data_IF_659840547215
#
_entry.id   IF_659840547215
#
_cell.length_a   1.000
_cell.length_b   1.000
_cell.length_c   1.000
_cell.angle_alpha   90.00
_cell.angle_beta   90.00
_cell.angle_gamma   90.00
#
_symmetry.space_group_name_H-M   'P 1'
#
loop_
_entity.id
_entity.type
_entity.pdbx_description
1 polymer ?
#
# COMPACT_ATOMS: atom_id res chain seq x y z
N UNK A 1 -11.07 -36.53 -2.91
CA UNK A 1 -11.25 -35.06 -2.96
C UNK A 1 -12.76 -34.50 -2.84
N UNK A 2 -12.47 -33.98 -1.64
CA UNK A 2 -13.63 -32.86 -1.06
C UNK A 2 -13.90 -31.31 -2.21
N UNK A 3 -14.84 -31.52 -3.31
CA UNK A 3 -15.19 -29.98 -3.53
C UNK A 3 -15.97 -29.20 -2.65
N UNK A 4 -15.57 -27.76 -2.56
CA UNK A 4 -16.07 -27.00 -1.89
C UNK A 4 -16.85 -26.06 -2.67
N UNK A 5 -18.06 -25.74 -3.40
CA UNK A 5 -18.91 -24.64 -3.67
C UNK A 5 -18.98 -24.11 -3.43
N UNK A 6 -17.94 -22.09 -3.68
CA UNK A 6 -18.46 -21.18 -2.98
C UNK A 6 -19.05 -20.18 -3.92
N UNK A 7 -20.43 -19.40 -3.21
CA UNK A 7 -21.06 -18.53 -4.26
C UNK A 7 -20.20 -17.31 -4.32
N UNK A 8 -19.55 -16.46 -5.15
CA UNK A 8 -19.40 -15.19 -5.36
C UNK A 8 -20.63 -14.34 -5.24
N UNK A 9 -20.90 -13.84 -4.43
CA UNK A 9 -21.44 -12.41 -4.53
C UNK A 9 -21.34 -11.60 -5.25
N UNK A 10 -22.24 -10.49 -6.38
CA UNK A 10 -21.81 -9.51 -6.43
C UNK A 10 -21.26 -8.26 -6.01
N UNK A 11 -20.15 -7.49 -5.80
CA UNK A 11 -20.22 -5.81 -5.27
C UNK A 11 -20.44 -5.23 -6.17
N UNK A 12 -20.74 -4.29 -5.69
CA UNK A 12 -20.76 -2.49 -6.10
C UNK A 12 -19.62 -1.48 -5.65
N UNK A 13 -18.88 -1.48 -6.35
CA UNK A 13 -17.74 -0.55 -5.87
C UNK A 13 -18.02 1.05 -5.78
N UNK A 14 -17.62 1.97 -5.31
CA UNK A 14 -17.77 2.87 -5.19
C UNK A 14 -16.80 3.79 -6.14
N UNK A 15 -17.32 4.78 -7.41
CA UNK A 15 -16.53 5.64 -8.19
C UNK A 15 -16.14 6.69 -7.01
N UNK A 16 -14.67 7.06 -7.19
CA UNK A 16 -13.79 8.01 -6.70
C UNK A 16 -13.21 8.83 -8.07
N UNK A 17 -13.52 9.96 -7.65
CA UNK A 17 -12.90 11.36 -8.31
C UNK A 17 -12.04 12.26 -7.45
N UNK A 18 -10.72 12.41 -8.13
CA UNK A 18 -9.63 13.04 -7.45
C UNK A 18 -9.09 13.83 -9.07
N UNK A 19 -9.18 15.20 -8.44
CA UNK A 19 -8.88 16.38 -9.21
C UNK A 19 -7.74 16.74 -8.57
N UNK A 20 -6.84 17.64 -9.21
CA UNK A 20 -5.66 18.61 -8.56
C UNK A 20 -5.04 18.11 -8.39
N UNK A 21 -4.02 16.68 -9.00
CA UNK A 21 -3.42 16.09 -9.33
C UNK A 21 -2.36 16.86 -10.65
N UNK A 22 -0.90 16.69 -10.12
CA UNK A 22 0.10 16.91 -11.26
C UNK A 22 0.02 16.35 -12.29
N UNK A 23 0.05 16.93 -13.45
CA UNK A 23 -0.44 16.36 -14.79
C UNK A 23 0.23 14.51 -15.41
N UNK A 24 1.77 15.32 -14.76
CA UNK A 24 2.89 14.34 -15.03
C UNK A 24 2.49 13.41 -14.43
N UNK A 25 1.98 13.46 -13.44
CA UNK A 25 1.52 12.14 -12.30
C UNK A 25 -0.01 11.49 -12.62
N UNK A 26 -0.80 12.02 -13.01
CA UNK A 26 -1.72 11.18 -13.31
C UNK A 26 -1.28 10.50 -15.34
N UNK A 27 -0.71 11.77 -16.02
CA UNK A 27 -0.38 11.13 -17.55
C UNK A 27 1.33 11.50 -17.73
N UNK A 28 2.37 10.19 -17.20
CA UNK A 28 3.58 10.44 -17.49
C UNK A 28 4.25 10.62 -18.49
N UNK A 29 4.95 11.49 -18.66
CA UNK A 29 5.70 11.63 -20.02
C UNK A 29 7.07 10.29 -20.30
N UNK A 30 6.81 10.18 -21.40
CA UNK A 30 7.73 8.64 -21.45
C UNK A 30 8.74 8.95 -21.53
N UNK A 31 9.73 9.82 -20.88
CA UNK A 31 11.01 10.14 -20.12
C UNK A 31 10.80 9.55 -18.81
N UNK A 32 9.90 9.06 -18.51
CA UNK A 32 9.93 8.57 -16.56
C UNK A 32 9.32 6.89 -17.22
N UNK A 33 9.26 6.53 -18.28
CA UNK A 33 8.58 5.07 -18.32
C UNK A 33 9.59 4.21 -18.19
N UNK A 34 10.61 4.47 -18.23
CA UNK A 34 11.85 3.62 -17.60
C UNK A 34 12.05 3.32 -16.16
N UNK A 35 12.13 4.63 -15.32
CA UNK A 35 11.77 4.83 -14.21
C UNK A 35 10.76 3.86 -13.42
N UNK A 36 9.56 4.56 -13.74
CA UNK A 36 8.37 3.28 -13.53
C UNK A 36 8.60 1.92 -13.66
N UNK A 37 8.91 1.86 -14.68
CA UNK A 37 9.00 0.25 -15.17
C UNK A 37 9.97 -0.78 -14.20
N UNK A 38 11.13 -0.12 -13.73
CA UNK A 38 12.13 -0.36 -13.00
C UNK A 38 11.45 -0.60 -11.00
N UNK A 39 10.95 0.96 -11.30
CA UNK A 39 10.36 0.94 -9.80
C UNK A 39 8.98 -0.16 -9.94
N UNK A 40 8.42 -0.19 -10.66
CA UNK A 40 7.21 -1.33 -10.36
C UNK A 40 7.96 -2.96 -10.21
N UNK A 41 9.23 -2.81 -11.30
CA UNK A 41 9.56 -4.42 -10.84
C UNK A 41 10.24 -4.55 -9.69
N UNK A 42 10.72 -3.48 -8.81
CA UNK A 42 11.52 -3.62 -7.17
C UNK A 42 10.24 -4.01 -6.46
N UNK A 43 8.86 -3.47 -6.25
CA UNK A 43 7.77 -3.70 -5.57
C UNK A 43 7.66 -5.50 -6.06
N UNK A 44 7.70 -5.42 -7.46
CA UNK A 44 6.98 -6.49 -7.42
C UNK A 44 7.62 -7.81 -7.02
N UNK A 45 9.18 -7.88 -6.93
CA UNK A 45 10.01 -8.60 -6.45
C UNK A 45 9.70 -8.57 -4.82
N UNK A 46 9.86 -7.49 -4.25
CA UNK A 46 9.38 -7.28 -2.37
C UNK A 46 8.39 -7.91 -2.27
N UNK A 47 6.87 -7.82 -3.00
CA UNK A 47 6.10 -9.01 -2.75
C UNK A 47 6.07 -10.26 -3.00
N UNK A 48 6.79 -10.61 -4.17
CA UNK A 48 7.24 -12.28 -4.54
C UNK A 48 7.91 -12.91 -3.09
N UNK A 49 8.50 -12.23 -2.26
CA UNK A 49 9.12 -13.35 -1.21
C UNK A 49 8.34 -14.14 -0.83
N UNK A 50 8.67 -15.31 -0.44
CA UNK A 50 8.29 -16.48 0.32
C UNK A 50 8.94 -16.88 1.23
N UNK A 51 8.84 -16.25 2.51
CA UNK A 51 9.87 -17.04 3.83
C UNK A 51 9.09 -17.75 4.29
N UNK A 52 9.21 -18.45 5.56
CA UNK A 52 8.80 -19.42 6.35
C UNK A 52 8.05 -18.47 7.54
N UNK A 53 8.39 -17.25 7.47
CA UNK A 53 8.01 -16.45 8.90
C UNK A 53 6.43 -16.99 9.10
N UNK A 54 5.96 -16.34 10.42
CA UNK A 54 4.37 -16.99 10.73
C UNK A 54 3.79 -15.90 10.99
N UNK A 55 4.68 -14.54 10.93
CA UNK A 55 3.87 -13.44 11.54
C UNK A 55 2.61 -13.15 10.85
N UNK A 56 2.09 -13.60 9.92
CA UNK A 56 0.80 -13.45 8.69
C UNK A 56 -0.41 -13.79 9.80
N UNK A 57 -0.16 -15.23 10.92
CA UNK A 57 -1.18 -15.70 11.61
C UNK A 57 -1.26 -14.77 12.69
N UNK A 58 -0.76 -13.89 13.21
CA UNK A 58 -1.38 -12.71 14.11
C UNK A 58 -2.12 -11.48 13.60
N UNK A 59 -3.15 -11.04 14.02
CA UNK A 59 -4.29 -10.13 13.84
C UNK A 59 -3.37 -8.95 13.37
N UNK A 60 -3.75 -8.48 12.42
CA UNK A 60 -3.05 -6.69 11.82
C UNK A 60 -4.23 -6.09 12.47
N UNK A 61 -3.21 -4.69 13.01
CA UNK A 61 -3.66 -3.31 13.27
C UNK A 61 -3.67 -2.62 12.30
N UNK A 62 -4.45 -1.57 12.66
CA UNK A 62 -4.57 -0.25 12.25
C UNK A 62 -3.17 0.21 12.07
N UNK A 63 -2.13 0.98 11.35
CA UNK A 63 -1.38 1.48 11.09
C UNK A 63 -1.25 3.23 11.71
N UNK A 64 -2.37 3.38 11.39
CA UNK A 64 -2.16 5.28 11.62
C UNK A 64 -3.47 5.32 11.92
N UNK A 65 -4.02 6.67 12.97
CA UNK A 65 -5.25 6.87 13.57
C UNK A 65 -5.82 7.84 12.72
N UNK A 66 -6.66 8.01 12.07
CA UNK A 66 -7.59 9.03 10.98
C UNK A 66 -8.82 8.49 10.13
N UNK A 67 -8.87 9.59 9.33
CA UNK A 67 -10.46 9.39 8.57
C UNK A 67 -10.02 8.53 7.09
N UNK A 68 -10.75 7.29 7.10
CA UNK A 68 -10.75 6.36 5.96
C UNK A 68 -11.06 7.17 4.61
N UNK A 69 -10.50 8.03 4.08
CA UNK A 69 -10.80 8.65 2.66
C UNK A 69 -10.60 7.59 1.16
N UNK A 70 -10.30 6.67 1.06
CA UNK A 70 -10.12 5.89 0.54
C UNK A 70 -10.31 4.83 1.05
N UNK A 71 -11.32 3.81 0.02
CA UNK A 71 -12.18 2.17 0.18
C UNK A 71 -10.69 1.35 -0.78
N UNK A 72 -11.03 0.58 -0.38
CA UNK A 72 -10.33 -1.03 -1.81
C UNK A 72 -11.65 -1.54 -2.68
N UNK A 73 -10.69 -1.35 -4.06
CA UNK A 73 -11.75 -1.98 -5.22
C UNK A 73 -12.78 -0.16 -5.99
N UNK A 74 -12.82 0.72 -5.17
CA UNK A 74 -13.06 2.04 -5.96
C UNK A 74 -12.26 2.39 -7.22
N UNK A 75 -13.21 2.96 -8.00
CA UNK A 75 -12.83 2.94 -9.22
C UNK A 75 -12.40 4.61 -9.08
N UNK A 76 -10.93 4.56 -9.53
CA UNK A 76 -10.17 5.85 -9.49
C UNK A 76 -10.69 6.55 -11.12
N UNK A 77 -10.92 7.78 -10.84
CA UNK A 77 -10.96 8.94 -11.59
C UNK A 77 -10.49 9.80 -11.40
N UNK A 78 -8.81 10.25 -12.41
CA UNK A 78 -8.12 11.20 -11.66
C UNK A 78 -7.84 12.51 -12.76
N UNK A 79 -7.87 13.18 -12.23
CA UNK A 79 -8.26 14.42 -13.24
C UNK A 79 -8.87 14.45 -14.14
N UNK A 80 -10.42 13.83 -14.69
CA UNK A 80 -11.23 13.12 -15.11
C UNK A 80 -10.91 11.66 -15.75
N UNK A 81 -9.81 11.06 -15.80
CA UNK A 81 -9.23 9.94 -16.48
C UNK A 81 -9.25 8.83 -15.69
N UNK A 82 -10.03 7.67 -16.34
CA UNK A 82 -10.33 6.47 -15.93
C UNK A 82 -8.97 5.68 -15.37
N UNK A 83 -8.90 5.52 -14.03
CA UNK A 83 -7.94 4.44 -13.77
C UNK A 83 -7.73 3.54 -13.36
N UNK A 84 -6.65 2.80 -12.63
CA UNK A 84 -7.15 0.88 -12.37
C UNK A 84 -7.85 1.30 -10.61
N UNK A 85 -8.47 0.40 -10.15
CA UNK A 85 -9.47 0.48 -8.96
C UNK A 85 -8.25 0.48 -8.20
N UNK A 86 -8.29 1.54 -6.54
CA UNK A 86 -7.72 1.07 -5.30
C UNK A 86 -7.56 -0.04 -5.04
N UNK A 87 -6.21 -0.46 -4.84
CA UNK A 87 -6.17 -1.75 -4.55
C UNK A 87 -5.45 -1.65 -2.58
N UNK A 88 -6.33 -0.43 -2.06
CA UNK A 88 -5.80 -0.59 -0.68
C UNK A 88 -6.67 0.20 0.02
N UNK A 89 -6.44 0.79 1.22
CA UNK A 89 -7.48 1.86 1.61
C UNK A 89 -6.69 3.27 1.92
N UNK A 90 -6.68 4.24 1.99
CA UNK A 90 -6.12 5.48 2.36
C UNK A 90 -6.76 5.83 3.58
N UNK A 91 -6.01 6.29 4.74
CA UNK A 91 -6.30 7.01 5.80
C UNK A 91 -5.79 8.48 6.10
N UNK A 92 -6.41 9.45 6.16
CA UNK A 92 -6.31 10.42 5.99
C UNK A 92 -6.04 10.90 7.39
N UNK A 93 -4.34 11.69 7.64
CA UNK A 93 -3.95 11.84 8.78
C UNK A 93 -2.69 13.39 8.69
N UNK A 94 -2.43 14.09 10.09
CA UNK A 94 -1.54 14.90 9.65
C UNK A 94 -0.69 14.61 8.92
N UNK A 95 0.28 15.51 8.07
CA UNK A 95 1.61 15.66 7.67
C UNK A 95 2.74 15.35 9.21
N UNK A 96 3.42 14.03 8.92
CA UNK A 96 4.12 13.71 10.21
C UNK A 96 3.71 12.92 11.25
N UNK A 97 2.64 12.41 11.23
CA UNK A 97 1.92 11.62 12.16
C UNK A 97 2.67 10.15 12.19
N UNK A 98 2.89 9.43 13.46
CA UNK A 98 3.46 8.11 13.43
C UNK A 98 2.30 7.06 12.59
N UNK A 99 3.59 6.31 11.95
CA UNK A 99 2.51 5.10 11.45
C UNK A 99 3.82 4.06 12.33
N UNK A 100 2.26 3.31 12.62
CA UNK A 100 2.70 2.12 13.11
C UNK A 100 2.69 0.78 12.00
N UNK A 101 3.44 0.04 12.42
CA UNK A 101 3.64 -1.44 11.44
C UNK A 101 2.33 -2.46 12.16
N UNK A 102 1.54 -2.80 11.03
CA UNK A 102 0.66 -3.26 10.99
C UNK A 102 0.59 -4.40 11.51
N UNK A 103 1.47 -5.45 11.34
CA UNK A 103 1.71 -6.46 11.85
C UNK A 103 3.43 -6.97 11.59
N UNK A 104 3.81 -7.75 12.84
CA UNK A 104 5.66 -7.97 12.75
C UNK A 104 5.70 -8.83 11.40
N UNK A 105 7.59 -8.73 11.15
CA UNK A 105 7.33 -8.95 9.79
C UNK A 105 8.95 -8.07 9.54
N UNK A 106 9.48 -8.41 8.76
CA UNK A 106 10.95 -8.46 7.98
C UNK A 106 10.79 -7.00 6.71
N UNK A 107 11.40 -6.12 6.91
CA UNK A 107 11.30 -5.30 5.95
C UNK A 107 12.16 -5.63 4.41
N UNK A 108 11.17 -5.46 3.74
CA UNK A 108 11.80 -6.05 1.90
C UNK A 108 12.19 -4.89 1.25
N UNK A 109 11.53 -3.87 1.27
CA UNK A 109 11.55 -2.46 0.42
C UNK A 109 11.31 -1.30 1.55
N UNK A 110 12.76 -0.10 1.69
CA UNK A 110 12.40 0.94 2.00
C UNK A 110 13.21 2.09 1.32
N UNK A 111 12.14 2.91 0.21
CA UNK A 111 12.58 3.89 -0.70
C UNK A 111 11.83 5.13 -0.57
N UNK A 112 12.73 6.13 -0.71
CA UNK A 112 12.23 7.59 -0.15
C UNK A 112 11.35 8.58 -1.20
N UNK A 113 11.69 7.88 -2.36
CA UNK A 113 10.82 9.02 -3.83
C UNK A 113 10.94 7.89 -4.84
N UNK A 114 9.68 7.05 -4.61
CA UNK A 114 9.14 5.84 -6.15
C UNK A 114 8.06 7.03 -6.77
N UNK A 115 8.31 6.99 -7.75
CA UNK A 115 7.58 8.31 -9.15
C UNK A 115 5.91 8.38 -8.66
N UNK A 116 5.34 7.05 -8.39
CA UNK A 116 3.90 6.92 -7.93
C UNK A 116 3.52 7.07 -6.37
N UNK A 117 4.03 6.38 -5.48
CA UNK A 117 3.77 5.93 -4.18
C UNK A 117 4.69 6.75 -3.09
N UNK A 118 6.02 7.65 -3.55
CA UNK A 118 6.65 8.44 -3.01
C UNK A 118 7.58 7.24 -1.93
N UNK A 119 7.71 7.55 -0.59
CA UNK A 119 8.15 7.27 0.18
C UNK A 119 7.08 5.85 0.82
N UNK A 120 7.96 5.14 0.52
CA UNK A 120 7.66 3.69 0.51
C UNK A 120 7.91 2.91 1.18
N UNK A 121 7.47 1.44 2.57
CA UNK A 121 8.19 0.22 2.84
C UNK A 121 6.80 -0.70 2.44
N UNK A 122 7.96 -1.40 2.69
CA UNK A 122 6.88 -2.70 2.40
C UNK A 122 7.48 -4.17 3.19
N UNK A 123 6.84 -4.68 4.12
CA UNK A 123 7.42 -5.75 4.41
C UNK A 123 6.57 -7.22 4.09
N UNK A 124 7.29 -8.25 4.52
CA UNK A 124 6.99 -9.60 4.32
C UNK A 124 7.12 -10.09 6.05
N UNK A 125 5.67 -10.64 5.85
CA UNK A 125 4.66 -11.27 6.85
C UNK A 125 4.90 -13.18 7.08
N UNK A 126 5.86 -13.73 5.96
CA UNK A 126 5.78 -14.87 5.80
C UNK A 126 4.43 -15.16 4.67
N UNK A 127 5.06 -16.42 3.96
CA UNK A 127 4.21 -17.23 2.83
C UNK A 127 3.71 -16.30 2.47
N UNK A 128 4.09 -15.32 1.74
CA UNK A 128 3.82 -14.40 0.41
C UNK A 128 2.54 -13.48 0.80
N UNK A 129 2.62 -13.01 2.20
CA UNK A 129 1.64 -11.80 3.16
C UNK A 129 2.40 -10.90 3.17
N UNK A 130 2.27 -10.10 2.22
CA UNK A 130 3.04 -8.36 2.61
C UNK A 130 2.30 -7.44 2.88
N UNK A 131 2.80 -6.29 3.67
CA UNK A 131 2.10 -5.03 3.85
C UNK A 131 2.94 -3.79 3.12
N UNK A 132 2.22 -2.84 2.64
CA UNK A 132 2.76 -1.94 1.84
C UNK A 132 2.09 -0.59 2.48
N UNK A 133 2.77 0.43 2.63
CA UNK A 133 2.86 2.02 3.41
C UNK A 133 3.41 2.93 2.26
N UNK A 134 2.51 3.56 1.88
CA UNK A 134 3.23 4.41 0.92
C UNK A 134 2.40 6.16 0.85
N UNK A 135 3.54 6.88 0.55
CA UNK A 135 3.22 8.49 0.52
C UNK A 135 4.07 8.86 1.90
N UNK A 136 4.67 8.32 2.27
CA UNK A 136 5.43 8.90 3.41
C UNK A 136 6.32 9.95 3.74
N UNK A 137 6.65 10.52 4.67
CA UNK A 137 6.73 11.67 4.52
C UNK A 137 8.56 11.23 5.02
N UNK A 138 8.83 10.65 6.31
CA UNK A 138 10.18 9.79 6.64
C UNK A 138 10.08 8.60 6.77
N UNK A 139 10.72 7.50 6.60
CA UNK A 139 10.97 6.29 6.54
C UNK A 139 12.09 5.77 7.43
N UNK A 140 11.71 5.44 8.90
CA UNK A 140 12.92 5.14 10.01
C UNK A 140 13.02 3.50 10.58
N UNK A 141 13.53 3.02 8.93
CA UNK A 141 13.69 1.64 9.01
C UNK A 141 14.09 1.06 7.13
N UNK A 142 15.25 0.41 7.99
CA UNK A 142 15.87 -0.25 7.22
C UNK A 142 15.76 -1.66 6.14
N UNK A 143 16.17 -2.01 5.16
CA UNK A 143 15.68 -3.11 4.45
C UNK A 143 16.28 -4.21 5.64
N UNK A 144 15.79 -5.28 5.74
CA UNK A 144 16.60 -6.48 6.62
C UNK A 144 15.76 -6.23 7.96
N UNK A 145 15.59 -5.06 8.42
CA UNK A 145 15.04 -4.59 10.10
C UNK A 145 13.94 -5.64 10.00
N UNK A 146 13.78 -6.35 11.38
CA UNK A 146 12.93 -7.01 11.81
C UNK A 146 12.16 -6.17 12.77
N UNK A 147 10.75 -6.15 12.37
CA UNK A 147 10.01 -4.79 13.24
C UNK A 147 9.03 -5.74 13.87
N UNK A 148 8.40 -5.52 15.14
CA UNK A 148 7.40 -6.03 15.88
C UNK A 148 6.34 -4.89 15.48
N UNK A 149 4.72 -5.78 15.41
CA UNK A 149 3.84 -4.96 15.47
C UNK A 149 3.40 -3.65 16.39
N UNK A 150 3.32 -2.44 15.50
CA UNK A 150 3.05 -1.61 16.57
C UNK A 150 4.17 -0.79 16.82
N UNK A 151 5.27 -1.31 16.33
CA UNK A 151 6.32 -0.15 16.42
C UNK A 151 6.85 0.47 14.80
N UNK A 152 7.39 1.87 15.30
CA UNK A 152 7.12 2.95 14.62
C UNK A 152 7.78 2.99 13.63
N UNK A 153 7.87 2.95 12.18
CA UNK A 153 7.78 2.50 10.76
C UNK A 153 8.13 3.62 9.94
N UNK A 154 7.49 4.75 10.32
CA UNK A 154 7.60 6.01 9.83
C UNK A 154 6.86 6.97 9.90
N UNK A 155 6.17 8.29 9.16
CA UNK A 155 5.47 9.14 8.87
C UNK A 155 4.78 9.59 8.14
N UNK A 156 2.96 9.83 7.99
CA UNK A 156 2.47 10.43 7.28
C UNK A 156 2.83 11.56 6.25
N UNK A 157 3.13 11.09 5.00
CA UNK A 157 3.16 12.51 4.25
C UNK A 157 2.20 12.92 3.08
N UNK A 158 2.98 13.13 2.00
CA UNK A 158 1.65 13.53 0.81
C UNK A 158 2.50 13.24 -0.37
N UNK A 159 4.01 12.64 -0.27
CA UNK A 159 4.77 12.06 -1.35
C UNK A 159 4.40 11.58 -2.34
N UNK A 160 4.77 11.37 -3.51
CA UNK A 160 4.57 10.63 -4.95
C UNK A 160 3.49 11.55 -5.71
N UNK A 161 2.20 10.55 -6.04
CA UNK A 161 0.78 10.99 -6.37
C UNK A 161 0.32 11.24 -5.20
N UNK A 162 -0.06 12.02 -4.70
CA UNK A 162 -0.84 12.17 -3.64
C UNK A 162 -1.39 13.71 -3.78
N UNK A 163 -2.67 14.49 -3.61
CA UNK A 163 -3.02 15.52 -3.27
C UNK A 163 -3.22 15.96 -1.71
N UNK A 164 -3.01 15.36 -1.03
CA UNK A 164 -2.99 15.98 0.65
C UNK A 164 -2.34 14.63 1.50
N UNK A 165 -1.91 14.98 2.90
CA UNK A 165 -1.37 14.17 3.73
C UNK A 165 -2.41 12.86 3.64
N UNK A 166 -1.96 11.56 3.84
CA UNK A 166 -2.30 10.40 4.05
C UNK A 166 -1.48 8.69 3.78
N UNK A 167 -1.73 7.87 4.25
CA UNK A 167 -1.33 6.41 4.12
C UNK A 167 -1.78 5.47 3.21
N UNK A 168 -1.27 5.47 2.31
CA UNK A 168 -1.99 4.03 1.56
C UNK A 168 -1.70 3.16 1.69
N UNK A 169 -2.50 2.56 2.67
CA UNK A 169 -1.96 1.13 2.92
C UNK A 169 -2.75 -0.14 1.89
N UNK A 170 -1.41 -1.21 2.28
CA UNK A 170 -2.32 -2.59 1.14
C UNK A 170 -1.87 -3.44 2.13
N UNK A 171 -2.45 -4.67 1.70
CA UNK A 171 -2.00 -5.76 2.10
C UNK A 171 -1.97 -6.86 0.78
N UNK A 172 -1.28 -7.45 0.35
CA UNK A 172 -1.17 -8.26 -0.39
C UNK A 172 -0.97 -9.91 -0.31
N UNK A 173 -1.45 -10.86 -1.30
CA UNK A 173 -1.12 -12.39 -0.66
C UNK A 173 -0.18 -12.65 -2.14
N UNK A 174 1.22 -12.79 -2.14
CA UNK A 174 2.05 -12.21 -3.72
C UNK A 174 1.55 -11.22 -4.35
N UNK A 175 1.28 -11.45 -5.74
CA UNK A 175 1.07 -10.30 -6.10
C UNK A 175 -1.01 -10.36 -6.43
N UNK A 176 -1.48 -10.96 -5.70
CA UNK A 176 -2.99 -10.70 -5.84
C UNK A 176 -2.68 -9.81 -4.45
N UNK A 177 -3.83 -8.83 -4.94
CA UNK A 177 -4.27 -7.67 -3.76
C UNK A 177 -5.51 -8.05 -3.21
N UNK A 178 -5.71 -7.90 -1.40
CA UNK A 178 -6.51 -8.19 -0.43
C UNK A 178 -6.71 -6.73 -0.13
N UNK A 179 -8.01 -7.05 0.19
CA UNK A 179 -8.90 -5.62 1.01
C UNK A 179 -8.66 -5.62 2.18
N UNK A 180 -7.66 -4.75 2.55
CA UNK A 180 -7.14 -4.92 4.03
C UNK A 180 -7.86 -4.62 5.12
N UNK A 181 -9.52 -3.97 5.13
CA UNK A 181 -10.55 -4.31 6.09
C UNK A 181 -11.12 -5.43 6.30
N UNK A 182 -10.63 -6.71 5.50
CA UNK A 182 -11.39 -7.64 5.74
C UNK A 182 -10.28 -8.36 6.96
N UNK A 183 -9.08 -7.76 7.48
CA UNK A 183 -8.06 -8.47 8.22
C UNK A 183 -7.80 -7.70 9.37
N UNK A 184 -8.10 -6.16 9.05
CA UNK A 184 -7.52 -5.75 10.04
C UNK A 184 -8.82 -5.27 11.13
N UNK A 185 -7.99 -4.77 12.15
CA UNK A 185 -8.87 -4.67 13.80
C UNK A 185 -8.77 -3.46 14.23
#
# INVERSE_FOLDING_TARGET
KNNVIKRVLKRKYNIQRIDGLPENKVTPPESVYKRIKEENGRIGKARAINSDLTFFTNQFIMPVEGIISGVYGSQRILNGKPKWPHYGIDIAAKKGTKIKSSGSGIVTMAEDDLYYTGGTIIMDHGHGISTIYSHLEDIMVNVGDEIKQGDIIGTVGSTGRSTGPHLDFRINWFQTRLDPMSILQ
#
